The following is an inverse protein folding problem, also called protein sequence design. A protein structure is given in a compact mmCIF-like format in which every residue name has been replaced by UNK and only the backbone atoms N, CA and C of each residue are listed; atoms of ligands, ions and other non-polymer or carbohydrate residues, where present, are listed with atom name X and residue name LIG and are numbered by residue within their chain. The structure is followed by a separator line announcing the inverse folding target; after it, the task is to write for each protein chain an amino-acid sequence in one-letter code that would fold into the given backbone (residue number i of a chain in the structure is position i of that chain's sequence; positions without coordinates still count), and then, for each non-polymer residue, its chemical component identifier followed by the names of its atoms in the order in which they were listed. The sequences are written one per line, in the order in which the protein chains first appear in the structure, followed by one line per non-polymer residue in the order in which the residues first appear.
data_IF_335996345583
#
_entry.id   IF_335996345583
#
_cell.length_a   1.000
_cell.length_b   1.000
_cell.length_c   1.000
_cell.angle_alpha   90.00
_cell.angle_beta   90.00
_cell.angle_gamma   90.00
#
_symmetry.space_group_name_H-M   'P 1'
#
loop_
_entity.id
_entity.type
_entity.pdbx_description
1 polymer ?
#
# COMPACT_ATOMS: atom_id res chain seq x y z
N UNK A 1 31.95 18.55 -8.44
CA UNK A 1 31.78 17.03 -7.65
C UNK A 1 31.63 16.43 -8.83
N UNK A 2 32.38 15.12 -8.72
CA UNK A 2 32.72 13.73 -9.60
C UNK A 2 32.03 12.59 -8.86
N UNK A 3 31.70 12.53 -7.59
CA UNK A 3 31.42 11.29 -6.90
C UNK A 3 29.93 10.59 -7.70
N UNK A 4 29.44 11.12 -8.36
CA UNK A 4 28.18 10.39 -9.36
C UNK A 4 28.78 10.02 -10.73
N UNK A 5 30.00 10.13 -10.58
CA UNK A 5 30.61 9.99 -12.48
C UNK A 5 30.67 8.14 -12.31
N UNK A 6 30.27 7.68 -13.26
CA UNK A 6 30.63 6.46 -13.61
C UNK A 6 29.34 5.21 -12.50
N UNK A 7 27.95 5.79 -11.73
CA UNK A 7 27.13 5.33 -11.25
C UNK A 7 26.80 4.28 -12.04
N UNK A 8 26.28 2.93 -12.32
CA UNK A 8 25.44 2.73 -13.36
C UNK A 8 24.07 2.71 -13.18
N UNK A 9 23.66 3.28 -14.32
CA UNK A 9 22.00 3.25 -14.57
C UNK A 9 21.27 2.85 -16.17
N UNK A 10 20.17 2.39 -16.02
CA UNK A 10 19.58 1.50 -16.78
C UNK A 10 18.50 3.08 -17.24
N UNK A 11 18.35 2.98 -18.38
CA UNK A 11 17.24 3.46 -19.51
C UNK A 11 16.34 2.77 -19.74
N UNK A 12 15.22 3.11 -19.87
CA UNK A 12 14.15 2.57 -20.39
C UNK A 12 13.16 3.84 -20.75
N UNK A 13 12.97 3.21 -22.17
CA UNK A 13 12.29 4.40 -23.23
C UNK A 13 11.13 3.56 -23.71
N UNK A 14 10.08 4.20 -23.41
CA UNK A 14 8.82 3.07 -23.72
C UNK A 14 8.39 3.92 -25.44
N UNK A 15 7.75 3.01 -25.94
CA UNK A 15 6.76 3.63 -27.94
C UNK A 15 6.14 4.36 -26.48
N UNK A 16 5.47 5.30 -27.78
CA UNK A 16 4.75 6.35 -27.56
C UNK A 16 3.01 6.08 -27.10
N UNK A 17 2.71 4.83 -26.31
CA UNK A 17 1.98 4.54 -26.58
C UNK A 17 0.86 5.15 -25.26
N UNK A 18 1.24 6.06 -24.58
CA UNK A 18 0.78 6.43 -23.12
C UNK A 18 -0.26 7.76 -24.14
N UNK A 19 -1.61 7.75 -23.53
CA UNK A 19 -2.59 8.64 -24.12
C UNK A 19 -3.35 9.80 -22.62
N UNK A 20 -3.17 9.56 -21.81
CA UNK A 20 -3.10 10.62 -20.41
C UNK A 20 -1.65 10.56 -19.66
N UNK A 21 -1.79 11.69 -18.89
CA UNK A 21 -1.35 12.12 -17.74
C UNK A 21 -1.71 10.77 -16.55
N UNK A 22 -2.76 10.51 -16.69
CA UNK A 22 -3.02 9.43 -15.59
C UNK A 22 -2.65 8.23 -16.03
N UNK A 23 -2.28 7.45 -17.35
CA UNK A 23 -1.41 6.44 -17.58
C UNK A 23 0.04 6.60 -17.69
N UNK A 24 0.49 8.04 -17.98
CA UNK A 24 1.84 8.21 -17.03
C UNK A 24 2.36 8.17 -15.76
N UNK A 25 1.40 8.70 -15.34
CA UNK A 25 1.36 8.40 -14.12
C UNK A 25 1.40 7.22 -13.16
N UNK A 26 0.34 6.36 -13.44
CA UNK A 26 0.22 4.74 -13.40
C UNK A 26 1.43 3.92 -13.41
N UNK A 27 2.17 4.14 -14.98
CA UNK A 27 3.04 3.47 -15.64
C UNK A 27 4.51 3.89 -14.71
N UNK A 28 4.74 5.13 -14.52
CA UNK A 28 5.93 5.28 -13.84
C UNK A 28 5.61 4.98 -12.42
N UNK A 29 4.74 4.97 -11.67
CA UNK A 29 4.26 4.13 -10.53
C UNK A 29 4.48 2.83 -10.65
N UNK A 30 4.26 1.91 -11.67
CA UNK A 30 4.56 0.23 -12.05
C UNK A 30 5.73 0.38 -11.98
N UNK A 31 6.60 1.36 -12.59
CA UNK A 31 7.94 0.62 -12.94
C UNK A 31 8.38 0.79 -11.41
N UNK A 32 8.22 1.79 -10.72
CA UNK A 32 8.60 2.36 -9.54
C UNK A 32 8.59 0.66 -8.52
N UNK A 33 7.59 0.48 -8.46
CA UNK A 33 7.12 -0.44 -7.65
C UNK A 33 8.14 -1.63 -8.44
N UNK A 34 7.92 -1.93 -9.17
CA UNK A 34 9.33 -3.03 -10.60
C UNK A 34 10.26 -2.99 -9.94
N UNK A 35 10.80 -2.23 -10.22
CA UNK A 35 12.58 -2.07 -9.37
C UNK A 35 12.62 -2.09 -8.14
N UNK A 36 11.47 -1.39 -7.20
CA UNK A 36 11.64 -1.84 -5.85
C UNK A 36 11.32 -3.51 -5.56
N UNK A 37 10.41 -3.85 -6.36
CA UNK A 37 10.03 -5.13 -5.83
C UNK A 37 11.28 -6.07 -6.01
N UNK A 38 12.01 -6.12 -7.41
CA UNK A 38 12.98 -6.79 -7.69
C UNK A 38 14.79 -6.42 -7.03
N UNK A 39 14.69 -5.86 -5.97
CA UNK A 39 15.77 -4.57 -5.67
C UNK A 39 16.86 -4.20 -5.89
N UNK A 40 16.47 -3.25 -7.22
CA UNK A 40 17.69 -2.95 -8.58
C UNK A 40 17.29 -1.26 -8.16
N UNK A 41 16.62 -0.42 -7.50
CA UNK A 41 16.62 0.38 -7.19
C UNK A 41 15.90 0.83 -6.28
N UNK A 42 16.09 2.12 -5.25
CA UNK A 42 14.72 2.47 -4.23
C UNK A 42 14.06 3.19 -4.64
N UNK A 43 14.18 3.60 -5.98
CA UNK A 43 12.89 4.05 -6.40
C UNK A 43 12.68 5.96 -6.06
N UNK A 44 13.28 6.27 -5.57
CA UNK A 44 13.24 7.45 -5.31
C UNK A 44 13.73 8.92 -6.14
N UNK A 45 12.57 9.81 -6.18
CA UNK A 45 12.59 10.39 -7.25
C UNK A 45 13.42 12.07 -6.33
N UNK A 46 13.32 12.09 -5.65
CA UNK A 46 13.61 13.52 -4.48
C UNK A 46 15.25 13.26 -4.49
N UNK A 47 15.57 12.04 -4.38
CA UNK A 47 17.57 11.90 -3.96
C UNK A 47 17.90 11.57 -5.70
N UNK A 48 16.92 11.13 -6.81
CA UNK A 48 16.88 11.70 -7.93
C UNK A 48 17.81 9.70 -8.50
N UNK A 49 17.27 8.89 -7.71
CA UNK A 49 17.98 7.36 -8.01
C UNK A 49 16.99 7.12 -9.06
N UNK A 50 15.77 7.44 -9.26
CA UNK A 50 14.56 6.78 -10.31
C UNK A 50 14.37 8.77 -10.99
N UNK A 51 14.21 8.83 -11.94
CA UNK A 51 14.49 10.14 -13.53
C UNK A 51 13.70 9.69 -14.20
N UNK A 52 12.91 10.53 -14.67
CA UNK A 52 11.84 10.64 -16.06
C UNK A 52 11.97 12.12 -16.35
N UNK A 53 12.32 11.93 -17.91
CA UNK A 53 12.12 13.10 -19.09
C UNK A 53 10.56 12.62 -19.89
N UNK A 54 9.54 13.58 -19.72
CA UNK A 54 7.90 13.47 -20.24
C UNK A 54 8.38 13.73 -21.71
N UNK A 55 7.91 13.07 -22.96
CA UNK A 55 7.12 13.32 -23.74
C UNK A 55 6.27 13.47 -24.56
N UNK A 56 5.62 14.96 -24.76
CA UNK A 56 4.22 15.37 -24.70
C UNK A 56 3.81 15.74 -26.67
N UNK A 57 2.50 15.25 -26.83
CA UNK A 57 2.57 15.01 -28.76
C UNK A 57 0.97 15.43 -28.32
N UNK A 58 0.21 16.18 -29.36
CA UNK A 58 -1.31 16.21 -29.43
C UNK A 58 -1.70 16.60 -30.88
N UNK A 59 -2.62 15.85 -30.87
CA UNK A 59 -2.75 15.77 -32.74
C UNK A 59 -4.83 15.50 -32.35
N UNK A 60 -5.33 15.61 -34.17
CA UNK A 60 -6.40 15.75 -34.30
C UNK A 60 -7.45 14.27 -33.85
N UNK A 61 -8.56 14.17 -33.30
CA UNK A 61 -9.21 12.82 -33.44
C UNK A 61 -9.41 12.54 -34.48
N UNK A 62 -8.96 11.03 -34.56
CA UNK A 62 -9.07 10.48 -36.36
C UNK A 62 -7.48 10.66 -37.00
N UNK A 63 -6.41 11.49 -36.29
CA UNK A 63 -4.95 11.51 -37.24
C UNK A 63 -4.74 10.41 -36.40
N UNK A 64 -3.50 9.55 -37.51
CA UNK A 64 -2.92 8.71 -37.36
C UNK A 64 -0.98 9.12 -36.84
N UNK A 65 -1.08 10.20 -37.41
CA UNK A 65 0.53 10.94 -37.53
C UNK A 65 0.36 11.47 -35.89
N UNK A 66 1.52 11.54 -34.90
CA UNK A 66 1.87 12.43 -34.02
C UNK A 66 2.40 13.68 -34.31
N UNK A 67 1.85 14.72 -33.93
CA UNK A 67 2.14 15.95 -33.78
C UNK A 67 3.52 16.32 -33.08
N UNK A 68 3.70 17.72 -33.54
CA UNK A 68 5.14 17.83 -32.88
C UNK A 68 5.72 17.56 -31.35
N UNK A 69 6.84 17.07 -31.53
CA UNK A 69 7.09 16.58 -29.94
C UNK A 69 7.78 17.88 -29.06
N UNK A 70 7.42 17.60 -27.29
CA UNK A 70 7.54 18.81 -26.30
C UNK A 70 8.01 17.69 -25.46
N UNK A 71 9.74 17.82 -25.01
CA UNK A 71 10.19 16.87 -23.86
C UNK A 71 10.31 17.95 -22.54
N UNK A 72 9.61 17.52 -21.65
CA UNK A 72 9.70 18.29 -20.47
C UNK A 72 10.63 17.36 -19.59
N UNK A 73 11.48 18.51 -18.65
CA UNK A 73 12.57 17.88 -17.92
C UNK A 73 12.57 18.18 -16.52
N UNK A 74 12.92 17.94 -15.56
CA UNK A 74 13.39 18.05 -14.25
C UNK A 74 11.55 17.43 -13.20
N UNK A 75 11.39 16.12 -13.60
CA UNK A 75 9.94 16.31 -12.90
C UNK A 75 10.72 14.96 -11.95
N UNK A 76 11.12 15.41 -10.49
CA UNK A 76 11.20 15.07 -9.44
C UNK A 76 10.50 14.63 -8.36
N UNK A 77 9.33 14.32 -9.32
CA UNK A 77 7.90 13.53 -8.43
C UNK A 77 6.82 13.03 -9.79
N UNK A 78 6.40 11.94 -8.91
CA UNK A 78 5.23 11.19 -9.90
C UNK A 78 4.24 12.26 -10.31
N UNK A 79 3.83 13.21 -9.26
CA UNK A 79 2.99 14.32 -9.32
C UNK A 79 3.18 15.47 -10.05
N UNK A 80 4.74 15.41 -10.56
CA UNK A 80 5.34 16.77 -10.96
C UNK A 80 5.24 16.39 -12.89
N UNK A 81 5.50 14.91 -12.87
CA UNK A 81 5.11 14.28 -14.50
C UNK A 81 3.77 14.40 -14.39
N UNK A 82 2.62 14.42 -13.95
CA UNK A 82 0.92 14.17 -14.83
C UNK A 82 0.92 15.46 -14.37
N UNK A 83 1.33 16.40 -13.76
CA UNK A 83 1.17 17.91 -13.54
C UNK A 83 1.61 18.72 -14.90
N UNK A 84 2.41 18.35 -15.10
CA UNK A 84 4.15 18.61 -16.11
C UNK A 84 2.67 18.37 -18.04
N UNK A 85 2.26 16.88 -17.83
CA UNK A 85 1.96 16.58 -19.35
C UNK A 85 0.39 17.12 -19.11
N UNK A 86 0.04 18.10 -18.04
CA UNK A 86 -1.67 18.31 -17.90
C UNK A 86 -1.84 19.74 -18.57
N UNK A 87 -0.63 20.38 -18.30
CA UNK A 87 -0.48 21.64 -18.61
C UNK A 87 0.43 22.14 -19.51
N UNK A 88 1.06 21.18 -20.27
CA UNK A 88 1.49 20.83 -21.97
C UNK A 88 1.09 20.81 -22.71
N UNK A 89 -0.13 18.93 -22.22
CA UNK A 89 -1.39 19.41 -22.95
C UNK A 89 -2.22 20.56 -23.33
N UNK A 90 -2.58 20.82 -22.45
CA UNK A 90 -3.45 22.55 -22.52
C UNK A 90 -2.76 23.78 -23.51
N UNK A 91 -1.60 23.74 -23.12
CA UNK A 91 -0.79 24.74 -23.43
C UNK A 91 -0.81 24.56 -25.19
N UNK A 92 -0.47 23.18 -25.33
CA UNK A 92 -0.35 22.79 -27.50
C UNK A 92 -1.51 22.83 -27.72
N UNK A 93 -2.76 22.79 -27.07
CA UNK A 93 -4.24 22.68 -27.57
C UNK A 93 -4.38 24.20 -27.75
N UNK A 94 -4.65 25.15 -26.72
CA UNK A 94 -4.32 26.39 -26.81
C UNK A 94 -3.90 26.79 -27.68
N UNK A 95 -2.20 26.46 -28.41
CA UNK A 95 -1.67 27.74 -29.32
C UNK A 95 -1.68 26.97 -30.61
N UNK A 96 -2.63 25.50 -30.84
CA UNK A 96 -3.06 25.34 -32.46
C UNK A 96 -4.31 25.43 -32.81
N UNK A 97 -5.49 26.06 -31.57
CA UNK A 97 -6.53 26.56 -31.70
C UNK A 97 -6.45 27.92 -32.08
N UNK A 98 -5.17 28.20 -31.37
CA UNK A 98 -5.07 30.13 -32.13
C UNK A 98 -4.27 30.10 -33.29
N UNK A 99 -4.43 29.11 -34.14
CA UNK A 99 -3.70 29.26 -35.04
C UNK A 99 -2.27 28.67 -35.30
N UNK A 100 -1.35 28.85 -34.48
CA UNK A 100 -0.03 29.04 -34.04
C UNK A 100 0.37 27.34 -34.12
N UNK A 101 1.35 27.07 -34.54
CA UNK A 101 2.64 26.15 -34.52
C UNK A 101 3.67 25.81 -33.41
N UNK A 102 3.40 24.23 -33.04
CA UNK A 102 4.12 23.86 -31.95
C UNK A 102 4.89 23.49 -32.59
N UNK A 103 6.40 24.05 -31.82
CA UNK A 103 7.75 24.36 -32.16
C UNK A 103 8.80 22.77 -30.98
N UNK A 104 9.67 22.17 -31.51
CA UNK A 104 10.04 21.20 -30.87
C UNK A 104 11.03 22.24 -29.86
N UNK A 105 10.92 22.07 -28.74
CA UNK A 105 11.51 22.18 -27.59
C UNK A 105 11.75 21.27 -26.19
N UNK A 106 12.77 21.62 -25.88
CA UNK A 106 13.16 21.08 -24.49
C UNK A 106 12.51 22.09 -23.01
N UNK A 107 11.94 21.82 -22.17
CA UNK A 107 11.04 22.30 -21.64
C UNK A 107 11.25 22.22 -20.14
N UNK A 108 11.18 22.69 -19.13
CA UNK A 108 11.85 22.18 -18.19
C UNK A 108 9.94 22.89 -16.86
N UNK A 109 9.71 21.75 -16.14
CA UNK A 109 8.63 22.12 -14.91
C UNK A 109 9.14 22.87 -14.01
N UNK A 110 8.00 23.89 -13.69
CA UNK A 110 8.07 24.78 -12.54
C UNK A 110 7.54 24.45 -11.45
N UNK A 111 7.38 23.66 -10.60
CA UNK A 111 6.99 23.31 -9.05
C UNK A 111 5.89 23.77 -8.19
N UNK A 112 6.91 25.24 -8.48
CA UNK A 112 6.15 26.56 -7.53
C UNK A 112 4.90 27.32 -8.20
N UNK A 113 4.68 26.68 -9.28
CA UNK A 113 3.73 27.43 -10.03
C UNK A 113 2.89 26.60 -10.88
N UNK A 114 3.22 25.11 -11.00
CA UNK A 114 2.66 24.07 -11.76
C UNK A 114 2.83 24.71 -13.58
N UNK A 115 3.81 25.05 -13.94
CA UNK A 115 4.00 25.76 -14.87
C UNK A 115 5.10 24.96 -15.94
N UNK A 116 5.36 24.86 -17.18
CA UNK A 116 6.82 24.91 -17.94
C UNK A 116 7.03 25.74 -18.53
N UNK A 117 8.42 26.04 -18.53
CA UNK A 117 8.94 27.08 -19.88
C UNK A 117 10.00 26.88 -20.32
N UNK A 118 10.20 27.06 -21.83
CA UNK A 118 10.96 27.00 -22.89
C UNK A 118 12.90 27.01 -22.09
N UNK A 119 13.85 25.90 -22.76
CA UNK A 119 14.99 25.90 -22.08
C UNK A 119 15.82 26.38 -23.08
N UNK A 120 15.02 25.60 -24.25
CA UNK A 120 15.91 25.73 -25.72
C UNK A 120 14.75 25.08 -26.85
N UNK A 121 14.84 26.02 -28.03
CA UNK A 121 14.37 25.33 -29.05
C UNK A 121 15.22 24.00 -29.73
N UNK A 122 14.86 23.23 -30.50
CA UNK A 122 15.37 22.14 -31.01
C UNK A 122 15.35 22.20 -32.20
N UNK A 123 16.49 23.48 -33.16
CA UNK A 123 16.21 23.56 -33.98
C UNK A 123 17.12 22.50 -34.79
N UNK A 124 17.68 21.64 -34.58
CA UNK A 124 18.68 20.56 -35.45
C UNK A 124 18.73 18.68 -34.08
N UNK A 125 18.09 17.82 -34.83
CA UNK A 125 18.62 16.51 -33.97
C UNK A 125 20.28 16.69 -33.70
N UNK A 126 20.73 16.43 -32.35
CA UNK A 126 22.10 16.15 -31.74
C UNK A 126 22.52 15.24 -32.19
N UNK A 127 23.91 15.49 -33.17
CA UNK A 127 24.67 14.40 -33.11
C UNK A 127 25.95 14.04 -32.19
N UNK A 128 25.27 12.84 -31.54
CA UNK A 128 25.84 12.49 -30.13
C UNK A 128 27.27 11.56 -30.73
N UNK A 129 27.33 11.77 -32.37
CA UNK A 129 28.35 10.49 -32.53
C UNK A 129 28.63 9.21 -32.07
N UNK A 130 27.59 8.11 -31.90
CA UNK A 130 28.07 7.35 -31.40
C UNK A 130 28.97 6.16 -31.84
N UNK A 131 29.92 5.32 -31.48
CA UNK A 131 30.25 4.72 -32.25
C UNK A 131 30.22 3.38 -30.91
N UNK A 132 31.03 2.11 -31.51
CA UNK A 132 31.36 1.07 -30.47
C UNK A 132 32.39 1.77 -29.66
N UNK A 133 32.05 1.39 -28.32
CA UNK A 133 33.28 1.59 -27.31
C UNK A 133 34.84 0.71 -27.36
N UNK A 134 36.11 0.96 -27.78
CA UNK A 134 37.13 0.17 -28.36
C UNK A 134 37.86 -0.59 -26.88
N UNK A 135 37.49 -0.06 -26.14
CA UNK A 135 37.79 -0.32 -25.03
C UNK A 135 36.87 -1.26 -24.40
N UNK A 136 35.85 -1.77 -24.21
CA UNK A 136 34.92 -2.64 -23.24
C UNK A 136 34.72 -3.77 -25.20
N UNK A 137 34.98 -5.38 -25.01
CA UNK A 137 34.67 -6.12 -25.67
C UNK A 137 33.23 -6.32 -25.21
N UNK A 138 32.68 -7.16 -26.27
CA UNK A 138 31.19 -7.41 -26.66
C UNK A 138 31.32 -8.55 -24.97
N UNK A 139 29.85 -7.70 -25.07
CA UNK A 139 29.00 -8.77 -23.85
C UNK A 139 28.38 -9.96 -24.44
N UNK A 140 28.97 -11.46 -24.73
CA UNK A 140 28.44 -12.14 -24.69
C UNK A 140 26.96 -13.16 -23.25
N UNK A 141 26.29 -12.80 -23.50
CA UNK A 141 25.71 -13.47 -22.40
C UNK A 141 25.12 -14.76 -23.01
N UNK A 142 25.79 -16.15 -22.11
CA UNK A 142 25.18 -17.20 -22.68
C UNK A 142 23.55 -18.04 -22.20
N UNK A 143 22.61 -18.73 -22.37
CA UNK A 143 21.84 -18.96 -22.54
C UNK A 143 21.41 -19.46 -20.81
N UNK A 144 22.34 -20.39 -20.28
CA UNK A 144 22.69 -20.62 -19.16
C UNK A 144 22.42 -19.70 -18.33
N UNK A 145 23.59 -18.64 -18.60
CA UNK A 145 23.22 -17.31 -17.60
C UNK A 145 21.93 -16.89 -17.45
N UNK A 146 21.65 -16.41 -18.34
CA UNK A 146 19.92 -16.01 -18.63
C UNK A 146 18.73 -17.03 -18.08
N UNK A 147 19.03 -18.27 -18.15
CA UNK A 147 17.98 -19.04 -17.84
C UNK A 147 18.62 -18.92 -15.87
N UNK A 148 19.68 -18.79 -15.52
CA UNK A 148 20.15 -18.97 -13.98
C UNK A 148 19.50 -17.29 -13.22
N UNK A 149 19.26 -16.60 -14.03
CA UNK A 149 18.56 -14.96 -13.32
C UNK A 149 17.33 -14.99 -13.21
N UNK A 150 16.45 -16.11 -14.62
CA UNK A 150 15.09 -16.18 -14.65
C UNK A 150 14.80 -17.03 -13.47
N UNK A 151 15.65 -18.05 -13.15
CA UNK A 151 15.24 -19.15 -12.47
C UNK A 151 15.39 -18.48 -10.98
N UNK A 152 16.09 -17.32 -10.42
CA UNK A 152 16.58 -16.66 -9.08
C UNK A 152 15.08 -15.61 -9.46
N UNK A 153 14.28 -15.09 -10.17
CA UNK A 153 13.44 -13.96 -10.17
C UNK A 153 12.49 -14.33 -9.41
N UNK A 154 12.11 -12.95 -8.12
CA UNK A 154 11.12 -13.19 -7.45
C UNK A 154 10.31 -12.78 -8.63
N UNK A 155 8.66 -13.75 -8.12
CA UNK A 155 7.34 -13.77 -8.30
C UNK A 155 6.91 -12.30 -8.46
N UNK A 156 6.69 -11.55 -9.38
CA UNK A 156 5.81 -10.38 -9.28
C UNK A 156 4.87 -10.27 -9.00
N UNK A 157 4.21 -9.27 -8.77
CA UNK A 157 3.39 -8.79 -7.81
C UNK A 157 1.95 -8.90 -8.57
N UNK A 158 1.71 -9.20 -9.85
CA UNK A 158 0.41 -9.48 -10.16
C UNK A 158 0.45 -11.27 -10.24
N UNK A 159 1.42 -11.50 -10.69
CA UNK A 159 1.31 -13.24 -10.51
C UNK A 159 0.55 -13.46 -8.84
N UNK A 160 1.11 -12.78 -7.75
CA UNK A 160 1.36 -12.96 -6.29
C UNK A 160 -0.14 -12.65 -6.34
N UNK A 161 -0.68 -11.37 -6.22
CA UNK A 161 -1.51 -11.27 -6.39
C UNK A 161 -3.16 -11.94 -6.82
N UNK A 162 -2.48 -12.63 -8.34
CA UNK A 162 -3.51 -14.00 -8.56
C UNK A 162 -3.76 -15.17 -7.27
N UNK A 163 -2.22 -15.62 -7.04
CA UNK A 163 -2.06 -16.38 -6.29
C UNK A 163 -2.91 -16.10 -4.69
N UNK A 164 -3.06 -15.10 -4.38
CA UNK A 164 -3.78 -14.87 -3.32
C UNK A 164 -5.24 -14.64 -3.15
N UNK A 165 -5.55 -14.06 -4.74
CA UNK A 165 -6.80 -14.46 -4.70
C UNK A 165 -7.11 -16.22 -5.01
N UNK A 166 -6.75 -16.98 -5.80
CA UNK A 166 -6.74 -18.29 -6.22
C UNK A 166 -6.76 -18.98 -4.89
N UNK A 167 -6.00 -19.00 -4.33
CA UNK A 167 -5.41 -20.38 -3.51
C UNK A 167 -5.93 -19.54 -1.89
N UNK A 168 -5.56 -18.17 -1.51
CA UNK A 168 -5.45 -17.79 -0.29
C UNK A 168 -7.23 -16.94 -0.05
N UNK A 169 -8.38 -17.42 -1.44
CA UNK A 169 -9.71 -16.77 -1.35
C UNK A 169 -9.55 -14.86 -0.52
N UNK A 170 -8.05 -14.44 -0.72
CA UNK A 170 -8.65 -12.77 -0.88
C UNK A 170 -9.16 -11.88 -1.62
N UNK A 171 -9.59 -10.96 -1.02
CA UNK A 171 -10.38 -10.44 -2.36
C UNK A 171 -9.18 -9.84 -2.86
N UNK A 172 -9.33 -8.83 -3.71
CA UNK A 172 -8.29 -8.23 -4.92
C UNK A 172 -8.01 -7.07 -4.09
N UNK A 173 -8.81 -6.51 -3.76
CA UNK A 173 -8.15 -5.29 -2.50
C UNK A 173 -7.33 -5.88 -1.63
N UNK A 174 -7.04 -6.98 -1.07
CA UNK A 174 -6.31 -7.13 0.29
C UNK A 174 -5.07 -7.64 -0.82
N UNK A 175 -5.40 -8.68 -1.30
CA UNK A 175 -4.24 -9.20 -2.18
C UNK A 175 -3.55 -7.89 -3.00
N UNK A 176 -3.93 -6.68 -3.59
CA UNK A 176 -3.32 -5.57 -4.14
C UNK A 176 -2.52 -4.99 -2.88
N UNK A 177 -3.35 -4.57 -1.74
CA UNK A 177 -2.61 -4.15 -1.16
C UNK A 177 -1.14 -4.62 -0.42
N UNK A 178 -1.26 -6.40 0.29
CA UNK A 178 -0.56 -6.70 0.33
C UNK A 178 0.66 -7.05 -0.68
N UNK A 179 0.62 -6.78 -1.69
CA UNK A 179 1.74 -7.46 -2.58
C UNK A 179 2.33 -5.48 -3.34
N UNK A 180 1.59 -4.61 -2.60
CA UNK A 180 2.03 -3.32 -2.65
C UNK A 180 3.71 -2.98 -2.68
N UNK A 181 4.23 -3.57 -1.28
CA UNK A 181 5.82 -3.75 -1.33
C UNK A 181 6.32 -5.62 -1.39
N UNK A 182 7.58 -5.42 -1.31
CA UNK A 182 7.84 -6.73 -1.56
C UNK A 182 7.88 -7.36 0.01
N UNK A 183 8.51 -6.70 1.20
CA UNK A 183 8.48 -6.88 2.80
C UNK A 183 6.82 -7.51 3.22
N UNK A 184 5.80 -6.52 3.09
CA UNK A 184 4.80 -6.64 3.23
C UNK A 184 4.34 -8.17 3.05
N UNK A 185 4.55 -8.21 1.68
CA UNK A 185 3.89 -9.56 0.88
C UNK A 185 4.65 -11.08 1.55
N UNK A 186 5.99 -10.62 1.89
CA UNK A 186 7.32 -11.85 2.19
C UNK A 186 6.56 -12.05 3.46
N UNK A 187 6.24 -10.79 4.54
CA UNK A 187 6.05 -11.25 5.92
C UNK A 187 4.21 -12.00 6.05
N UNK A 188 3.51 -11.67 5.19
CA UNK A 188 1.95 -12.72 4.78
C UNK A 188 2.73 -13.80 4.83
N UNK A 189 3.83 -14.57 3.46
CA UNK A 189 3.68 -15.32 3.43
C UNK A 189 4.45 -16.26 4.18
N UNK A 190 5.53 -15.20 5.22
CA UNK A 190 5.61 -16.29 6.55
C UNK A 190 4.84 -16.47 7.59
N UNK A 191 3.97 -15.48 7.62
CA UNK A 191 2.96 -16.02 8.83
C UNK A 191 1.94 -17.10 8.28
N UNK A 192 1.32 -16.98 7.24
CA UNK A 192 0.43 -17.59 7.02
C UNK A 192 1.31 -19.54 6.37
N UNK A 193 2.46 -19.49 6.62
CA UNK A 193 3.00 -20.44 7.34
C UNK A 193 2.94 -21.47 8.73
N UNK A 194 2.24 -20.62 9.61
CA UNK A 194 2.06 -20.55 10.51
C UNK A 194 0.31 -21.11 10.83
N UNK A 195 -0.33 -20.16 9.96
CA UNK A 195 -2.00 -20.50 9.93
C UNK A 195 -2.86 -20.63 8.49
N UNK A 196 -3.42 -21.09 8.70
CA UNK A 196 -4.62 -21.54 7.53
C UNK A 196 -5.62 -20.04 7.37
N UNK A 197 -5.29 -19.49 8.80
CA UNK A 197 -6.39 -18.22 8.81
C UNK A 197 -6.19 -17.04 7.67
N UNK A 198 -6.14 -17.24 6.31
CA UNK A 198 -5.23 -16.31 5.54
C UNK A 198 -6.21 -14.59 5.83
N UNK A 199 -7.90 -15.06 5.39
CA UNK A 199 -8.04 -13.71 5.96
C UNK A 199 -8.12 -13.25 6.68
N UNK A 200 -8.07 -13.76 7.98
CA UNK A 200 -7.45 -12.94 9.40
C UNK A 200 -6.19 -12.41 9.03
N UNK A 201 -5.11 -12.87 9.02
CA UNK A 201 -3.80 -12.16 8.89
C UNK A 201 -3.62 -10.85 7.48
N UNK A 202 -4.42 -11.28 6.51
CA UNK A 202 -4.91 -9.70 6.01
C UNK A 202 -5.60 -8.76 6.62
N UNK A 203 -6.46 -8.46 7.11
CA UNK A 203 -7.16 -8.04 7.64
C UNK A 203 -6.42 -7.23 9.54
N UNK A 204 -5.66 -8.11 9.63
CA UNK A 204 -4.52 -8.18 10.82
C UNK A 204 -3.35 -7.27 10.65
N UNK A 205 -3.15 -7.60 9.33
CA UNK A 205 -1.72 -6.67 8.70
C UNK A 205 -2.44 -5.52 8.20
N UNK A 206 -3.18 -5.21 7.09
CA UNK A 206 -3.53 -3.82 6.20
C UNK A 206 -4.31 -2.71 7.11
N UNK A 207 -4.84 -3.70 8.76
CA UNK A 207 -5.25 -3.05 9.71
C UNK A 207 -4.38 -2.21 11.10
N UNK A 208 -4.39 -2.77 12.06
CA UNK A 208 -3.54 -3.11 13.62
C UNK A 208 -2.25 -2.69 13.21
N UNK A 209 -1.79 -3.62 12.56
CA UNK A 209 -0.19 -4.07 12.32
C UNK A 209 0.11 -2.33 11.17
N UNK A 210 -0.25 -1.91 10.24
CA UNK A 210 0.15 -1.08 9.45
C UNK A 210 -0.25 0.06 10.24
N UNK A 211 -1.63 0.78 11.14
CA UNK A 211 -1.83 1.37 12.07
C UNK A 211 -0.60 1.93 12.67
N UNK A 212 -0.05 0.53 13.55
CA UNK A 212 0.82 0.39 14.19
C UNK A 212 2.30 1.12 13.88
N UNK A 213 2.53 0.59 12.75
CA UNK A 213 3.68 0.87 11.96
C UNK A 213 3.63 2.50 11.38
N UNK A 214 2.62 2.88 11.17
CA UNK A 214 2.72 4.78 10.79
C UNK A 214 2.56 5.38 11.73
N UNK A 215 1.69 4.96 13.19
CA UNK A 215 1.84 5.07 14.68
C UNK A 215 3.60 5.40 15.16
N UNK A 216 3.90 4.68 15.12
CA UNK A 216 5.79 4.80 14.98
C UNK A 216 6.89 4.95 14.16
N UNK A 217 5.92 5.15 13.02
CA UNK A 217 7.19 5.84 11.37
C UNK A 217 7.80 4.94 11.21
N UNK A 218 7.52 3.67 11.09
CA UNK A 218 8.80 2.66 11.32
C UNK A 218 7.99 1.63 10.02
N UNK A 219 8.44 1.46 8.96
CA UNK A 219 8.03 0.42 7.85
C UNK A 219 8.32 -1.59 8.13
N UNK A 220 7.75 -2.02 7.82
CA UNK A 220 7.76 -3.71 7.91
C UNK A 220 9.15 -4.31 7.73
N UNK A 221 10.19 -3.16 7.12
CA UNK A 221 11.57 -3.62 7.20
C UNK A 221 12.52 -3.56 8.67
N UNK A 222 11.73 -2.86 9.76
CA UNK A 222 11.92 -2.76 11.02
C UNK A 222 11.34 -2.80 12.10
N UNK A 223 10.08 -4.13 11.56
CA UNK A 223 9.37 -4.67 12.32
C UNK A 223 9.86 -5.60 13.55
N UNK A 224 9.39 -5.87 14.64
CA UNK A 224 9.97 -6.81 15.45
C UNK A 224 9.10 -8.08 15.95
N UNK A 225 8.09 -7.61 14.99
CA UNK A 225 7.02 -8.95 15.32
C UNK A 225 7.20 -10.09 14.65
N UNK A 226 7.45 -11.08 15.43
CA UNK A 226 7.95 -12.61 14.75
C UNK A 226 6.36 -12.95 13.80
N UNK A 227 6.69 -13.70 12.81
CA UNK A 227 5.17 -14.26 12.13
C UNK A 227 4.39 -15.29 13.05
N UNK A 228 5.46 -15.83 13.39
CA UNK A 228 4.95 -17.38 14.65
C UNK A 228 3.92 -16.25 15.93
N UNK A 229 3.90 -15.35 16.30
CA UNK A 229 3.93 -14.38 17.47
C UNK A 229 2.32 -13.92 17.22
N UNK A 230 2.19 -13.55 15.68
CA UNK A 230 0.92 -12.94 15.16
C UNK A 230 0.12 -14.07 14.46
N UNK A 231 0.64 -15.11 13.75
CA UNK A 231 0.01 -16.68 13.74
C UNK A 231 -0.82 -17.17 15.09
N UNK A 232 -0.15 -16.98 16.80
CA UNK A 232 -1.04 -17.56 17.76
C UNK A 232 -1.61 -16.46 18.31
N UNK A 233 -1.23 -14.74 18.03
CA UNK A 233 -2.77 -14.35 18.59
C UNK A 233 -3.62 -13.94 17.59
N UNK A 234 -3.93 -14.54 16.51
CA UNK A 234 -4.75 -14.60 15.91
C UNK A 234 -5.66 -16.02 15.77
N UNK A 235 -4.78 -17.17 16.16
CA UNK A 235 -5.29 -18.63 16.48
C UNK A 235 -6.41 -17.89 17.95
N UNK A 236 -5.83 -17.11 19.49
CA UNK A 236 -6.35 -17.06 20.03
C UNK A 236 -7.88 -15.97 20.04
N UNK A 237 -7.54 -15.46 19.01
CA UNK A 237 -8.91 -14.68 18.45
C UNK A 237 -10.12 -15.40 17.61
N UNK A 238 -9.46 -16.07 17.22
CA UNK A 238 -10.37 -16.98 16.20
C UNK A 238 -10.80 -17.97 17.21
N UNK A 239 -10.63 -18.45 18.09
CA UNK A 239 -10.90 -19.42 18.91
C UNK A 239 -11.63 -18.83 19.95
N UNK A 240 -11.95 -17.12 20.05
CA UNK A 240 -13.14 -16.82 21.28
C UNK A 240 -11.94 -16.74 22.12
N UNK A 241 -10.85 -17.13 22.72
CA UNK A 241 -10.27 -17.12 23.74
C UNK A 241 -9.98 -15.62 24.31
N UNK A 242 -9.96 -14.84 22.91
CA UNK A 242 -9.95 -13.35 23.72
C UNK A 242 -10.29 -12.42 22.47
N UNK A 243 -10.76 -11.28 22.97
CA UNK A 243 -11.85 -10.41 21.92
C UNK A 243 -10.66 -9.69 20.79
N UNK A 244 -11.18 -9.49 19.81
CA UNK A 244 -10.00 -8.52 18.73
C UNK A 244 -9.66 -7.83 18.59
N UNK A 245 -10.57 -6.64 19.67
CA UNK A 245 -10.33 -5.15 19.97
C UNK A 245 -9.15 -5.06 20.85
N UNK A 246 -9.67 -6.57 21.93
CA UNK A 246 -8.46 -6.04 23.54
C UNK A 246 -6.96 -6.51 22.91
N UNK A 247 -7.11 -7.93 21.68
CA UNK A 247 -5.93 -8.51 21.19
C UNK A 247 -5.44 -6.90 20.39
N UNK A 248 -6.03 -6.37 19.40
CA UNK A 248 -4.93 -5.31 18.86
C UNK A 248 -5.04 -4.14 19.74
N UNK A 249 -5.79 -4.13 21.10
CA UNK A 249 -5.22 -2.59 21.78
C UNK A 249 -4.24 -2.63 22.49
N UNK A 250 -4.14 -4.23 23.27
CA UNK A 250 -3.14 -4.52 24.46
C UNK A 250 -2.90 -5.24 24.06
N UNK A 251 -2.91 -6.31 23.20
CA UNK A 251 -1.53 -7.29 23.06
C UNK A 251 -0.88 -6.93 22.38
N UNK A 252 -0.91 -6.97 20.74
CA UNK A 252 -0.92 -6.32 20.05
C UNK A 252 1.09 -5.58 20.18
N UNK A 253 0.51 -4.41 20.54
CA UNK A 253 1.83 -3.30 21.23
C UNK A 253 2.50 -3.83 22.16
N UNK A 254 2.25 -4.72 22.58
CA UNK A 254 3.24 -5.40 23.94
C UNK A 254 4.47 -6.80 23.23
N UNK A 255 3.68 -7.23 22.00
CA UNK A 255 4.33 -8.30 21.01
C UNK A 255 5.29 -7.70 19.87
N UNK A 256 5.20 -6.26 19.99
CA UNK A 256 6.49 -5.52 19.58
C UNK A 256 7.33 -5.02 20.15
N UNK A 257 7.45 -5.38 21.52
CA UNK A 257 8.26 -4.64 22.63
C UNK A 257 9.06 -5.73 22.94
N UNK A 258 8.39 -6.92 22.99
CA UNK A 258 8.95 -8.21 23.66
C UNK A 258 8.52 -9.28 22.71
N UNK A 259 9.16 -10.09 22.56
CA UNK A 259 9.36 -11.76 21.80
C UNK A 259 8.79 -13.11 23.39
N UNK A 260 7.55 -12.63 23.08
CA UNK A 260 6.31 -13.05 24.85
C UNK A 260 5.38 -13.85 23.81
N UNK A 261 5.44 -14.75 24.18
CA UNK A 261 4.20 -15.51 23.70
C UNK A 261 2.70 -14.98 24.01
N UNK A 262 1.92 -14.68 22.87
CA UNK A 262 0.46 -13.77 22.97
C UNK A 262 -0.40 -14.30 24.53
N UNK A 263 -0.37 -15.65 24.15
CA UNK A 263 -1.41 -16.16 25.60
C UNK A 263 -0.76 -15.72 26.59
N UNK A 264 0.33 -15.71 27.26
CA UNK A 264 1.07 -15.30 28.69
C UNK A 264 0.92 -13.73 28.76
N UNK A 265 0.93 -12.85 27.42
CA UNK A 265 0.58 -11.66 27.63
C UNK A 265 -1.08 -10.94 27.96
N UNK A 266 -1.93 -12.14 27.14
CA UNK A 266 -3.50 -12.25 27.62
C UNK A 266 -3.54 -12.84 29.19
N UNK A 267 -2.96 -13.76 29.44
CA UNK A 267 -3.21 -14.54 31.19
C UNK A 267 -2.17 -13.22 32.32
N UNK A 268 -1.52 -12.56 31.82
CA UNK A 268 -0.91 -11.30 32.77
C UNK A 268 -1.79 -10.23 32.88
N UNK A 269 -2.24 -9.87 31.79
CA UNK A 269 -3.24 -8.56 31.77
C UNK A 269 -4.68 -9.31 32.28
N UNK A 270 -4.66 -10.98 32.26
CA UNK A 270 -6.36 -10.87 33.09
C UNK A 270 -7.00 -10.76 31.49
N UNK A 271 -6.67 -11.08 30.38
CA UNK A 271 -7.50 -10.62 29.08
C UNK A 271 -8.58 -12.11 28.52
N UNK A 272 -8.49 -13.05 28.83
CA UNK A 272 -9.21 -13.90 28.84
C UNK A 272 -10.59 -13.82 29.00
N UNK A 273 -11.34 -14.13 27.72
CA UNK A 273 -12.36 -13.94 27.32
C UNK A 273 -13.46 -15.01 28.74
N UNK A 274 -14.20 -14.45 29.41
CA UNK A 274 -15.17 -15.16 29.77
C UNK A 274 -16.60 -15.02 29.48
N UNK A 275 -17.00 -16.59 29.44
CA UNK A 275 -18.00 -16.82 28.76
C UNK A 275 -18.92 -17.89 29.51
N UNK A 276 -18.46 -17.35 31.06
CA UNK A 276 -19.99 -18.25 32.25
C UNK A 276 -21.13 -17.35 31.81
N UNK A 277 -22.20 -18.00 31.91
CA UNK A 277 -23.52 -16.81 31.84
C UNK A 277 -24.11 -16.29 33.21
N UNK A 278 -22.97 -17.09 34.29
CA UNK A 278 -23.34 -16.34 35.34
C UNK A 278 -23.05 -15.02 35.59
N UNK A 279 -21.51 -14.29 35.03
CA UNK A 279 -20.90 -13.55 35.53
C UNK A 279 -21.12 -12.48 34.93
N UNK A 280 -21.63 -12.90 33.11
CA UNK A 280 -21.85 -12.48 31.98
C UNK A 280 -23.45 -11.56 32.80
N UNK A 281 -24.04 -12.13 32.99
CA UNK A 281 -25.39 -11.75 33.39
C UNK A 281 -25.34 -10.16 34.96
N UNK A 282 -24.53 -10.54 35.70
CA UNK A 282 -23.91 -10.07 36.61
C UNK A 282 -23.54 -8.22 36.28
N UNK A 283 -22.85 -8.30 35.00
CA UNK A 283 -22.16 -7.12 34.14
C UNK A 283 -23.19 -6.86 33.54
N UNK A 284 -24.09 -7.77 32.94
CA UNK A 284 -25.84 -6.76 32.27
C UNK A 284 -26.29 -6.44 33.29
N UNK A 285 -26.84 -6.59 34.07
CA UNK A 285 -27.56 -6.29 35.18
C UNK A 285 -27.38 -5.15 35.51
N UNK A 286 -25.77 -5.03 36.01
CA UNK A 286 -24.91 -3.89 36.21
C UNK A 286 -25.33 -2.84 35.45
N UNK A 287 -25.47 -2.67 34.09
CA UNK A 287 -24.77 -1.86 33.07
C UNK A 287 -26.39 -1.37 32.87
N UNK A 288 -27.25 -2.23 32.98
CA UNK A 288 -29.07 -2.14 32.81
C UNK A 288 -28.91 -1.36 34.48
N UNK A 289 -28.66 -1.02 35.13
CA UNK A 289 -29.37 -0.70 36.38
C UNK A 289 -28.60 0.85 36.52
N UNK A 290 -27.47 0.84 35.88
CA UNK A 290 -26.81 2.15 36.01
C UNK A 290 -27.47 3.22 34.82
N UNK A 291 -28.23 2.58 33.71
CA UNK A 291 -29.00 3.70 32.68
C UNK A 291 -30.28 2.94 32.40
N UNK A 292 -31.02 3.47 33.90
CA UNK A 292 -32.88 2.72 33.77
C UNK A 292 -33.70 3.43 32.70
N UNK A 293 -33.15 4.97 32.04
CA UNK A 293 -34.12 6.16 31.38
C UNK A 293 -33.62 5.32 29.55
N UNK A 294 -32.53 4.89 29.31
CA UNK A 294 -31.85 4.06 28.17
C UNK A 294 -32.93 2.92 27.89
N UNK A 295 -32.94 2.29 29.24
CA UNK A 295 -33.83 1.20 28.89
C UNK A 295 -35.03 0.87 28.31
N UNK A 296 -35.42 2.19 29.06
CA UNK A 296 -37.20 2.68 28.86
C UNK A 296 -37.65 3.07 27.32
N UNK A 297 -36.32 4.19 27.04
CA UNK A 297 -36.24 4.09 25.33
C UNK A 297 -35.77 2.85 24.40
N UNK A 298 -35.24 1.72 24.80
CA UNK A 298 -34.79 1.09 24.14
C UNK A 298 -36.52 -0.08 24.02
N UNK A 299 -36.99 -0.10 25.16
CA UNK A 299 -38.43 -0.80 24.86
C UNK A 299 -39.35 -0.21 24.59
N UNK A 300 -39.59 1.38 23.79
CA UNK A 300 -40.38 2.16 23.03
C UNK A 300 -39.66 2.23 21.86
N UNK A 301 -38.67 1.05 21.62
CA UNK A 301 -38.21 0.97 19.37
C UNK A 301 -37.18 1.54 19.35
N UNK A 302 -36.68 2.01 20.78
CA UNK A 302 -34.97 2.64 20.00
C UNK A 302 -34.32 1.33 20.00
N UNK A 303 -33.76 0.57 19.27
CA UNK A 303 -33.46 -0.52 18.96
C UNK A 303 -31.61 -0.16 18.66
N UNK A 304 -31.05 0.94 18.18
CA UNK A 304 -29.95 0.85 18.18
C UNK A 304 -29.04 1.11 19.28
N UNK A 305 -29.89 1.48 20.68
CA UNK A 305 -29.24 1.69 22.52
C UNK A 305 -28.44 0.50 22.53
N UNK A 306 -28.50 -0.57 22.25
CA UNK A 306 -27.63 -2.24 21.92
C UNK A 306 -26.62 -2.12 22.05
N UNK A 307 -25.55 -0.89 21.30
CA UNK A 307 -24.60 -0.81 21.33
C UNK A 307 -24.26 -0.16 22.33
N UNK A 308 -24.67 0.76 22.74
CA UNK A 308 -24.34 1.19 24.34
C UNK A 308 -24.38 0.49 25.38
N UNK A 309 -25.18 -0.27 25.81
CA UNK A 309 -25.00 -1.54 26.63
C UNK A 309 -24.17 -2.41 26.27
N UNK A 310 -23.65 -2.86 25.23
CA UNK A 310 -22.55 -3.27 24.73
C UNK A 310 -21.32 -2.55 25.48
N UNK A 311 -21.34 -1.34 25.24
CA UNK A 311 -20.14 -0.88 25.45
C UNK A 311 -20.11 -0.86 27.09
N UNK A 312 -20.73 -0.34 27.49
CA UNK A 312 -20.75 -0.51 28.83
C UNK A 312 -20.77 -1.91 29.56
N UNK A 313 -21.22 -2.84 29.20
CA UNK A 313 -20.85 -4.00 29.38
C UNK A 313 -18.85 -4.71 29.25
N UNK A 314 -18.84 -3.98 27.99
CA UNK A 314 -17.08 -4.17 27.99
C UNK A 314 -16.56 -3.45 28.77
N UNK A 315 -16.77 -2.35 29.16
CA UNK A 315 -16.30 -1.38 30.54
C UNK A 315 -16.42 -2.24 31.97
N UNK A 316 -17.09 -2.20 32.04
CA UNK A 316 -17.59 -3.04 33.34
C UNK A 316 -16.28 -4.35 33.24
N UNK A 317 -16.70 -5.50 32.25
CA UNK A 317 -15.69 -6.40 32.45
C UNK A 317 -14.14 -5.89 31.83
N UNK A 318 -13.63 -5.19 31.75
CA UNK A 318 -12.54 -4.75 31.02
C UNK A 318 -12.22 -5.21 29.89
N UNK A 319 -13.31 -5.42 29.02
CA UNK A 319 -13.29 -6.09 27.67
C UNK A 319 -13.05 -7.85 27.98
N UNK A 320 -13.31 -8.60 28.74
CA UNK A 320 -13.09 -9.77 28.48
C UNK A 320 -14.84 -10.43 28.40
N UNK A 321 -15.83 -9.87 28.31
CA UNK A 321 -17.27 -10.52 28.11
C UNK A 321 -16.93 -10.47 27.00
N UNK A 322 -17.53 -12.14 26.09
CA UNK A 322 -18.31 -12.47 25.28
C UNK A 322 -18.96 -11.63 24.39
N UNK A 323 -18.75 -10.59 23.39
CA UNK A 323 -19.53 -9.83 22.96
C UNK A 323 -20.70 -10.45 21.88
N UNK A 324 -20.84 -12.09 21.51
CA UNK A 324 -21.79 -12.33 21.32
C UNK A 324 -22.68 -13.18 21.94
N UNK A 325 -22.09 -13.18 22.95
CA UNK A 325 -23.28 -13.87 24.26
C UNK A 325 -23.67 -12.61 25.30
N UNK A 326 -22.97 -11.68 25.25
CA UNK A 326 -23.58 -10.24 26.10
C UNK A 326 -24.54 -9.68 25.11
N UNK A 327 -24.42 -10.19 24.14
CA UNK A 327 -25.89 -9.28 22.92
C UNK A 327 -26.81 -9.99 22.86
N UNK A 328 -26.83 -11.29 22.72
CA UNK A 328 -27.61 -12.10 23.11
C UNK A 328 -28.61 -12.24 24.43
N UNK A 329 -27.85 -12.02 24.89
CA UNK A 329 -28.33 -12.05 26.71
C UNK A 329 -28.76 -10.28 26.99
N UNK A 330 -28.29 -9.41 26.28
CA UNK A 330 -29.23 -7.89 26.39
C UNK A 330 -30.53 -8.06 25.68
N UNK A 331 -30.67 -8.67 24.49
CA UNK A 331 -31.73 -8.69 23.64
C UNK A 331 -32.98 -9.42 24.52
N UNK A 332 -32.45 -10.66 25.18
CA UNK A 332 -33.32 -11.53 26.09
C UNK A 332 -34.06 -10.53 27.34
N UNK A 333 -32.98 -9.95 28.42
CA UNK A 333 -33.53 -9.22 29.24
C UNK A 333 -33.56 -8.10 28.61
N UNK A 334 -33.63 -7.73 27.88
CA UNK A 334 -34.62 -6.33 27.17
C UNK A 334 -35.54 -6.33 26.28
N UNK A 335 -36.23 -7.71 25.71
CA UNK A 335 -37.93 -7.72 25.56
C UNK A 335 -38.51 -7.08 26.77
#
# INVERSE_FOLDING_TARGET
DLNRAGTPLIEIVTEPDLYSAEEAWQYVTEIRKLVRWLNICDGNMEEGSLRCDANVSVRLKGEKKLGTKVEVKNLNSIRNIKKAIEFEITRMIEELEAGNSIKQQTRSFNANNDTTFSIRDKEEANDYRYFPDPDLPAFVLSKDYINNIAAKQPVLPAALIAQFQEVYALSLYDATQLCEDKLTADYFEQVIGHTQSYKSVANWMLGPIKQYLNEEGIGFENMQLAPEQLAALIQLVDTDQVNFSVAAAKILPQLFKEKTHPLQIAESLKLIQVSDTNELEKWIDAALAAMPDKVSEYKKGKKGLIGLFVGEVKKASKGTADPKLVTQLLQEKLK
#
